data_IF_697073853662
#
_entry.id   IF_697073853662
#
_cell.length_a   1.000
_cell.length_b   1.000
_cell.length_c   1.000
_cell.angle_alpha   90.00
_cell.angle_beta   90.00
_cell.angle_gamma   90.00
#
_symmetry.space_group_name_H-M   'P 1'
#
loop_
_entity.id
_entity.type
_entity.pdbx_description
1 polymer ?
#
# COMPACT_ATOMS: atom_id res chain seq x y z
N UNK A 1 4.79 -14.36 -10.46
CA UNK A 1 3.83 -14.03 -9.19
C UNK A 1 2.58 -13.59 -9.46
N UNK A 2 1.68 -13.99 -9.11
CA UNK A 2 -0.12 -13.33 -9.04
C UNK A 2 -0.38 -12.66 -7.76
N UNK A 3 -0.53 -11.67 -7.85
CA UNK A 3 -1.52 -10.00 -7.40
C UNK A 3 -2.60 -10.11 -7.82
N UNK A 4 -3.52 -9.97 -7.46
CA UNK A 4 -4.88 -9.73 -8.13
C UNK A 4 -5.25 -8.56 -6.94
N UNK A 5 -5.07 -7.37 -7.60
CA UNK A 5 -5.55 -6.03 -7.22
C UNK A 5 -6.72 -5.59 -7.39
N UNK A 6 -7.74 -6.46 -7.97
CA UNK A 6 -8.91 -5.70 -8.83
C UNK A 6 -9.86 -5.05 -6.95
N UNK A 7 -10.59 -4.54 -7.74
CA UNK A 7 -11.67 -4.16 -6.46
C UNK A 7 -12.65 -5.53 -5.75
N UNK A 8 -12.80 -5.92 -6.69
CA UNK A 8 -13.77 -7.46 -6.21
C UNK A 8 -12.50 -8.46 -5.07
N UNK A 9 -11.39 -8.75 -5.59
CA UNK A 9 -10.25 -9.13 -4.83
C UNK A 9 -10.11 -8.50 -3.50
N UNK A 10 -10.04 -7.58 -3.56
CA UNK A 10 -9.42 -6.62 -2.20
C UNK A 10 -10.73 -6.69 -1.58
N UNK A 11 -12.12 -6.49 -1.47
CA UNK A 11 -13.26 -6.28 -1.03
C UNK A 11 -12.71 -7.94 -0.11
N UNK A 12 -12.83 -8.96 -0.96
CA UNK A 12 -13.29 -10.06 -0.32
C UNK A 12 -11.76 -10.69 0.76
N UNK A 13 -10.86 -9.45 0.08
CA UNK A 13 -9.72 -10.26 0.89
C UNK A 13 -9.68 -9.59 2.29
N UNK A 14 -10.11 -8.24 2.30
CA UNK A 14 -10.69 -7.70 3.42
C UNK A 14 -12.13 -8.15 4.72
N UNK A 15 -13.06 -8.18 4.08
CA UNK A 15 -13.96 -8.92 4.66
C UNK A 15 -13.28 -10.66 5.27
N UNK A 16 -12.63 -11.11 4.39
CA UNK A 16 -11.53 -12.73 5.50
C UNK A 16 -10.77 -12.03 6.58
N UNK A 17 -10.53 -10.97 6.55
CA UNK A 17 -9.62 -9.98 7.40
C UNK A 17 -10.51 -9.63 9.02
N UNK A 18 -12.00 -9.21 8.62
CA UNK A 18 -12.62 -9.06 9.26
C UNK A 18 -13.25 -10.19 9.88
N UNK A 19 -13.28 -11.15 9.42
CA UNK A 19 -14.40 -12.16 9.95
C UNK A 19 -13.13 -12.93 10.66
N UNK A 20 -11.59 -12.97 10.31
CA UNK A 20 -10.34 -14.13 11.19
C UNK A 20 -10.15 -13.41 12.25
N UNK A 21 -10.25 -11.95 12.14
CA UNK A 21 -10.19 -11.23 13.78
C UNK A 21 -11.36 -11.09 14.35
N UNK A 22 -12.57 -10.68 14.07
CA UNK A 22 -13.61 -11.06 14.77
C UNK A 22 -14.41 -9.86 15.01
N UNK A 23 -13.50 -8.80 14.19
CA UNK A 23 -14.12 -7.11 14.42
C UNK A 23 -14.84 -6.53 13.17
N UNK A 24 -15.19 -5.86 13.02
CA UNK A 24 -16.10 -5.10 12.18
C UNK A 24 -15.30 -3.67 11.53
N UNK A 25 -14.49 -3.34 12.20
CA UNK A 25 -13.48 -2.63 11.59
C UNK A 25 -11.85 -2.92 11.23
N UNK A 26 -11.21 -1.85 10.55
CA UNK A 26 -9.75 -2.42 10.71
C UNK A 26 -8.98 -0.83 10.86
N UNK A 27 -7.90 -0.28 11.89
CA UNK A 27 -7.15 0.85 11.64
C UNK A 27 -6.47 0.75 10.78
N UNK A 28 -5.99 -0.11 10.11
CA UNK A 28 -5.43 0.69 8.78
C UNK A 28 -5.00 -0.96 8.15
N UNK A 29 -5.00 -1.04 6.71
CA UNK A 29 -5.25 -1.77 5.21
C UNK A 29 -4.08 -1.47 4.69
N UNK A 30 -2.58 -2.14 4.06
CA UNK A 30 -1.95 -2.04 3.55
C UNK A 30 -1.82 -2.85 2.17
N UNK A 31 -1.53 -2.04 0.92
CA UNK A 31 -1.52 -2.63 -0.44
C UNK A 31 -0.15 -3.49 -0.37
N UNK A 32 -0.74 -4.74 -0.59
CA UNK A 32 0.99 -5.80 -0.55
C UNK A 32 1.20 -5.91 -2.33
N UNK A 33 2.45 -6.60 -2.30
CA UNK A 33 2.78 -6.91 -3.41
C UNK A 33 2.84 -6.21 -4.62
N UNK A 34 2.82 -4.89 -4.33
CA UNK A 34 3.09 -3.85 -5.46
C UNK A 34 4.95 -3.52 -5.11
N UNK A 35 5.82 -4.32 -5.77
CA UNK A 35 7.33 -3.60 -5.27
C UNK A 35 8.44 -2.63 -6.30
N UNK A 36 7.63 -2.64 -7.48
CA UNK A 36 8.18 -2.02 -8.71
C UNK A 36 7.28 -1.33 -9.43
N UNK A 37 7.30 0.09 -10.18
CA UNK A 37 6.79 0.88 -10.87
C UNK A 37 6.05 -0.01 -11.81
N UNK A 38 6.57 -0.66 -12.82
CA UNK A 38 6.48 -1.21 -13.56
C UNK A 38 5.98 -2.45 -14.12
N UNK A 39 6.13 -3.48 -12.74
CA UNK A 39 5.58 -4.68 -13.07
C UNK A 39 4.18 -4.97 -13.33
N UNK A 40 3.41 -4.30 -13.70
CA UNK A 40 2.41 -4.56 -14.49
C UNK A 40 2.39 -5.05 -16.11
N UNK A 41 3.73 -3.79 -16.56
CA UNK A 41 3.92 -4.04 -17.50
C UNK A 41 4.28 -5.20 -18.23
N UNK A 42 4.76 -5.78 -18.05
CA UNK A 42 5.39 -7.77 -18.03
C UNK A 42 4.35 -8.50 -18.44
N UNK A 43 4.35 -8.71 -19.64
CA UNK A 43 3.52 -9.51 -20.16
C UNK A 43 3.64 -11.32 -19.92
N UNK A 44 4.68 -11.23 -19.05
CA UNK A 44 4.79 -12.94 -18.20
C UNK A 44 4.25 -12.71 -16.43
N UNK A 45 3.69 -11.27 -15.72
CA UNK A 45 2.67 -11.56 -14.92
C UNK A 45 1.58 -11.28 -15.13
N UNK A 46 0.91 -11.79 -14.36
CA UNK A 46 -0.53 -11.71 -14.46
C UNK A 46 -1.03 -10.61 -12.84
N UNK A 47 -0.62 -9.20 -13.33
CA UNK A 47 -1.30 -8.35 -11.89
C UNK A 47 -1.63 -7.24 -12.33
N UNK A 48 -2.41 -7.00 -11.74
CA UNK A 48 -3.14 -5.77 -11.27
C UNK A 48 -2.66 -4.52 -10.99
N UNK A 49 -2.70 -3.54 -12.02
CA UNK A 49 -2.33 -1.85 -10.56
C UNK A 49 -3.04 -1.44 -9.67
N UNK A 50 -2.72 -1.61 -8.40
CA UNK A 50 -3.43 -1.44 -7.38
C UNK A 50 -4.18 0.01 -7.40
N UNK A 51 -3.68 0.97 -7.94
CA UNK A 51 -3.63 2.39 -8.16
C UNK A 51 -4.42 2.84 -9.65
N UNK A 52 -4.68 2.33 -10.64
CA UNK A 52 -5.89 1.98 -11.61
C UNK A 52 -7.06 2.59 -10.98
N UNK A 53 -7.91 3.72 -11.64
CA UNK A 53 -9.03 3.33 -10.99
C UNK A 53 -10.04 2.21 -11.36
N UNK A 54 -10.78 1.79 -10.74
CA UNK A 54 -11.41 0.76 -10.28
C UNK A 54 -10.95 -0.37 -9.90
N UNK A 55 -9.66 -0.11 -9.33
CA UNK A 55 -8.95 -1.20 -8.58
C UNK A 55 -8.85 -1.37 -7.08
N UNK A 56 -7.96 -1.93 -6.43
CA UNK A 56 -7.38 -2.12 -4.93
C UNK A 56 -7.66 -0.47 -4.36
N UNK A 57 -6.96 0.45 -4.70
CA UNK A 57 -6.93 1.56 -3.29
C UNK A 57 -8.37 2.23 -3.64
N UNK A 58 -9.48 2.13 -4.94
CA UNK A 58 -10.22 3.02 -5.15
C UNK A 58 -11.60 2.70 -4.41
N UNK A 59 -11.61 1.17 -4.09
CA UNK A 59 -12.20 0.03 -3.12
C UNK A 59 -11.95 0.30 -1.84
N UNK A 60 -10.42 0.41 -1.42
CA UNK A 60 -10.26 0.94 0.03
C UNK A 60 -10.69 2.51 0.57
N UNK A 61 -10.76 3.76 -0.67
CA UNK A 61 -11.24 4.72 -0.23
C UNK A 61 -12.49 4.37 0.27
N UNK A 62 -13.77 3.76 -0.53
CA UNK A 62 -15.06 3.13 -0.67
C UNK A 62 -15.07 2.51 0.99
N UNK A 63 -14.27 1.62 1.29
CA UNK A 63 -14.49 0.98 2.42
C UNK A 63 -14.11 2.18 3.79
N UNK A 64 -13.11 2.84 3.38
CA UNK A 64 -13.13 3.96 4.44
C UNK A 64 -14.13 5.33 4.82
N UNK A 65 -14.75 5.51 3.26
CA UNK A 65 -15.80 6.28 3.60
C UNK A 65 -17.40 5.76 3.97
N UNK A 66 -17.00 4.22 4.11
CA UNK A 66 -18.07 3.00 4.83
C UNK A 66 -17.65 2.63 6.23
N UNK A 67 -16.69 3.19 7.18
CA UNK A 67 -15.99 3.54 8.46
C UNK A 67 -15.40 2.07 8.42
N UNK A 68 -15.25 1.08 7.46
CA UNK A 68 -14.90 -0.67 7.85
C UNK A 68 -13.67 0.06 7.77
N UNK A 69 -12.85 0.78 7.39
CA UNK A 69 -11.68 1.36 7.50
C UNK A 69 -11.17 2.07 8.22
N UNK A 70 -10.13 2.70 8.78
CA UNK A 70 -9.66 4.21 9.34
C UNK A 70 -8.40 4.80 8.03
N UNK A 71 -7.39 4.24 7.94
CA UNK A 71 -6.65 4.24 7.43
C UNK A 71 -5.52 3.28 6.13
N UNK A 72 -5.48 3.99 4.96
CA UNK A 72 -4.97 3.07 3.92
C UNK A 72 -3.48 3.50 3.81
N UNK A 73 -2.49 2.24 3.26
CA UNK A 73 -1.48 2.35 3.61
C UNK A 73 -0.91 1.40 1.91
N UNK A 74 0.37 1.58 2.01
CA UNK A 74 1.05 1.10 0.98
C UNK A 74 2.81 0.16 1.88
N UNK A 75 2.58 -1.53 1.14
CA UNK A 75 4.21 -1.79 1.66
C UNK A 75 4.75 -2.18 0.63
N UNK A 76 6.16 -1.80 -0.13
CA UNK A 76 6.71 -1.44 -0.99
C UNK A 76 8.55 -1.52 -0.67
N UNK A 77 9.29 -2.49 -1.36
CA UNK A 77 10.62 -2.00 -1.36
C UNK A 77 10.79 -0.57 -2.23
N UNK A 78 10.90 -0.71 -3.11
CA UNK A 78 10.85 0.60 -4.00
C UNK A 78 10.14 2.03 -3.62
N UNK A 79 11.14 3.32 -3.69
CA UNK A 79 10.73 4.50 -3.31
C UNK A 79 9.76 5.24 -4.31
N UNK A 80 10.02 4.62 -5.50
CA UNK A 80 9.09 4.69 -6.84
C UNK A 80 8.16 4.61 -6.23
N UNK A 81 7.37 3.62 -6.51
CA UNK A 81 6.31 2.83 -5.74
C UNK A 81 5.44 3.88 -4.41
N UNK A 82 6.63 4.32 -3.49
CA UNK A 82 5.89 4.73 -2.46
C UNK A 82 5.45 6.22 -3.12
N UNK A 83 6.33 6.70 -3.68
CA UNK A 83 5.71 8.38 -4.67
C UNK A 83 5.06 8.34 -5.13
N UNK A 84 5.13 7.62 -6.11
CA UNK A 84 3.60 7.07 -7.05
C UNK A 84 2.34 6.98 -6.39
N UNK A 85 2.89 6.02 -5.24
CA UNK A 85 1.24 6.13 -3.86
C UNK A 85 0.77 7.47 -3.08
N UNK A 86 2.06 8.08 -2.75
CA UNK A 86 1.67 9.08 -1.90
C UNK A 86 1.31 10.18 -2.93
N UNK A 87 1.48 10.66 -4.02
CA UNK A 87 0.83 11.19 -5.56
C UNK A 87 -0.40 11.20 -5.36
N UNK A 88 -1.14 10.16 -5.15
CA UNK A 88 -2.72 9.86 -5.38
C UNK A 88 -3.13 10.95 -4.17
N UNK A 89 -2.51 10.83 -2.69
CA UNK A 89 -2.84 11.82 -1.73
C UNK A 89 -4.03 11.18 -0.96
N UNK A 90 -4.39 9.46 -1.27
CA UNK A 90 -4.97 8.63 -0.63
C UNK A 90 -4.44 7.68 0.37
N UNK A 91 -2.81 8.02 0.69
CA UNK A 91 -2.19 7.12 1.16
C UNK A 91 -1.82 7.93 2.51
N UNK A 92 -2.10 7.43 3.46
CA UNK A 92 -1.97 8.02 4.93
C UNK A 92 -0.86 7.57 5.81
N UNK A 93 -0.23 5.87 5.53
CA UNK A 93 0.98 5.45 5.99
C UNK A 93 1.85 4.57 5.02
N UNK A 94 2.85 4.88 5.06
CA UNK A 94 3.66 3.82 4.40
C UNK A 94 4.35 2.61 4.81
N UNK A 95 4.96 1.34 4.48
CA UNK A 95 5.71 0.54 4.79
C UNK A 95 6.76 0.48 4.10
N UNK A 96 8.14 0.93 4.40
CA UNK A 96 9.22 0.47 3.36
C UNK A 96 9.96 -0.57 4.51
N UNK A 97 10.68 -1.72 3.11
CA UNK A 97 11.50 -2.68 4.02
C UNK A 97 12.70 -2.68 3.52
N UNK A 98 13.96 -3.11 3.96
CA UNK A 98 15.23 -2.98 3.52
C UNK A 98 15.81 -1.77 3.13
N UNK A 99 14.84 -0.80 3.45
CA UNK A 99 15.65 0.60 2.67
C UNK A 99 15.95 1.54 3.73
N UNK A 100 16.05 1.34 5.38
CA UNK A 100 16.62 1.80 6.58
C UNK A 100 17.05 0.87 7.82
N UNK A 101 18.00 0.73 7.82
CA UNK A 101 18.82 -0.03 9.30
C UNK A 101 19.81 0.73 9.29
N UNK A 102 21.18 0.11 10.34
CA UNK A 102 22.42 0.12 11.01
C UNK A 102 23.36 0.19 9.53
N UNK A 103 22.98 -1.40 7.98
CA UNK A 103 23.58 -1.03 7.18
C UNK A 103 23.55 -0.13 5.68
N UNK A 104 21.92 0.44 5.73
CA UNK A 104 21.44 0.99 4.77
C UNK A 104 20.38 2.31 4.88
N UNK A 105 20.97 3.31 4.32
CA UNK A 105 20.35 4.48 5.18
C UNK A 105 19.49 5.26 3.85
N UNK A 106 19.07 4.67 2.79
CA UNK A 106 18.21 5.37 1.53
C UNK A 106 17.28 5.77 2.08
N UNK A 107 16.36 5.09 2.42
CA UNK A 107 15.38 6.36 2.77
C UNK A 107 15.11 7.71 3.15
N UNK A 108 16.08 7.56 3.79
CA UNK A 108 16.01 9.31 4.62
C UNK A 108 16.55 10.00 3.54
N UNK A 109 17.46 9.86 2.31
CA UNK A 109 17.60 11.05 1.03
C UNK A 109 16.64 10.76 0.42
N UNK A 110 15.41 10.45 0.36
CA UNK A 110 14.33 10.64 -0.23
C UNK A 110 12.93 10.52 0.38
N UNK A 111 12.78 9.02 0.70
CA UNK A 111 10.87 8.67 0.84
C UNK A 111 10.35 9.31 2.65
N UNK A 112 11.40 9.35 3.34
CA UNK A 112 11.19 10.08 4.63
C UNK A 112 10.95 11.50 4.05
N UNK A 113 12.01 12.41 3.78
CA UNK A 113 11.07 14.13 3.40
C UNK A 113 10.09 13.91 2.81
N UNK A 114 9.73 13.05 1.83
CA UNK A 114 8.43 13.52 1.25
C UNK A 114 7.13 12.73 2.15
N UNK A 115 7.39 11.99 2.66
CA UNK A 115 6.01 11.78 3.73
C UNK A 115 6.46 12.61 4.52
N UNK A 116 7.04 12.83 5.50
CA UNK A 116 7.18 14.12 6.11
C UNK A 116 6.20 15.65 5.54
N UNK A 117 6.53 16.14 4.43
CA UNK A 117 6.24 16.80 3.41
C UNK A 117 4.69 16.82 3.29
N UNK A 118 3.99 15.22 3.09
CA UNK A 118 2.96 14.97 2.51
C UNK A 118 2.45 14.63 4.04
N UNK A 119 2.54 14.63 5.30
CA UNK A 119 2.00 14.04 6.78
C UNK A 119 1.50 12.45 6.50
N UNK A 120 2.67 12.21 6.02
CA UNK A 120 2.17 10.23 5.96
C UNK A 120 3.15 9.85 6.78
N UNK A 121 2.81 8.95 7.74
CA UNK A 121 3.14 7.42 9.03
C UNK A 121 3.90 6.97 7.91
N UNK A 122 4.92 6.60 8.79
CA UNK A 122 6.08 5.68 8.18
C UNK A 122 6.37 4.12 9.19
N UNK A 123 6.12 2.80 8.48
CA UNK A 123 6.62 1.59 9.39
C UNK A 123 7.63 1.21 8.56
N UNK A 124 8.71 1.16 9.19
CA UNK A 124 9.84 0.67 9.19
C UNK A 124 9.91 -0.77 9.43
N UNK A 125 9.89 -1.82 8.43
CA UNK A 125 10.02 -3.05 8.47
C UNK A 125 11.46 -3.61 8.33
N UNK A 126 12.05 -4.90 8.45
CA UNK A 126 13.39 -5.23 8.51
C UNK A 126 14.06 -4.25 9.36
N UNK A 127 14.46 -3.72 10.19
CA UNK A 127 15.19 -2.40 10.80
C UNK A 127 16.99 -3.03 11.24
#
# INVERSE_FOLDING_TARGET
MRSNHTASATRRSLENSLRALQTDYLDSVLIHGYDQPDQFEDPDMDMVDPLAPGHALEELMKLRDQGVIRHIGIGARSAAVHHRAIETGQIDIVLTYLEYSLLTQVADADLFPLCRERDVGVILASP
#
